data_IF_658769815069
#
_entry.id   IF_658769815069
#
_cell.length_a   1.000
_cell.length_b   1.000
_cell.length_c   1.000
_cell.angle_alpha   90.00
_cell.angle_beta   90.00
_cell.angle_gamma   90.00
#
_symmetry.space_group_name_H-M   'P 1'
#
loop_
_entity.id
_entity.type
_entity.pdbx_description
1 polymer ?
#
# COMPACT_ATOMS: atom_id res chain seq x y z
N UNK A 1 -68.98 -32.87 -17.98
CA UNK A 1 -68.21 -30.91 -18.53
C UNK A 1 -67.48 -31.04 -18.04
N UNK A 2 -66.73 -30.31 -18.89
CA UNK A 2 -65.49 -29.67 -18.20
C UNK A 2 -64.87 -29.19 -17.60
N UNK A 3 -63.48 -29.80 -16.84
CA UNK A 3 -62.57 -29.36 -17.02
C UNK A 3 -62.24 -28.30 -16.39
N UNK A 4 -61.40 -27.56 -15.27
CA UNK A 4 -60.31 -26.79 -15.30
C UNK A 4 -59.51 -26.89 -14.49
N UNK A 5 -58.36 -27.55 -14.78
CA UNK A 5 -56.73 -27.30 -13.77
C UNK A 5 -56.45 -26.14 -13.49
N UNK A 6 -55.80 -26.27 -11.87
CA UNK A 6 -55.17 -24.84 -12.13
C UNK A 6 -54.10 -25.22 -10.63
N UNK A 7 -53.39 -26.25 -11.29
CA UNK A 7 -52.25 -26.58 -10.93
C UNK A 7 -50.99 -25.47 -10.47
N UNK A 8 -51.60 -24.93 -9.12
CA UNK A 8 -49.83 -23.67 -9.27
C UNK A 8 -48.39 -24.55 -8.61
N UNK A 9 -47.68 -24.84 -9.49
CA UNK A 9 -46.78 -25.58 -9.19
C UNK A 9 -45.45 -24.09 -8.19
N UNK A 10 -44.33 -24.38 -7.18
CA UNK A 10 -43.77 -23.06 -6.60
C UNK A 10 -42.83 -22.71 -8.28
N UNK A 11 -42.80 -21.25 -8.16
CA UNK A 11 -42.04 -20.34 -8.91
C UNK A 11 -40.57 -20.59 -8.49
N UNK A 12 -39.58 -21.38 -8.83
CA UNK A 12 -38.23 -21.59 -8.47
C UNK A 12 -38.19 -19.98 -9.14
N UNK A 13 -37.64 -19.20 -8.40
CA UNK A 13 -36.74 -17.90 -8.77
C UNK A 13 -35.26 -18.10 -8.77
N UNK A 14 -34.95 -18.84 -9.70
CA UNK A 14 -33.38 -18.79 -10.10
C UNK A 14 -32.95 -17.46 -10.32
N UNK A 15 -31.90 -17.06 -9.56
CA UNK A 15 -31.23 -16.07 -10.22
C UNK A 15 -30.00 -16.00 -9.46
N UNK A 16 -29.28 -17.34 -9.33
CA UNK A 16 -27.75 -17.51 -9.10
C UNK A 16 -26.96 -16.69 -10.30
N UNK A 17 -26.73 -15.54 -10.21
CA UNK A 17 -26.00 -14.92 -10.82
C UNK A 17 -24.09 -15.25 -9.92
N UNK A 18 -23.88 -16.51 -10.66
CA UNK A 18 -22.85 -16.77 -10.22
C UNK A 18 -21.59 -15.43 -10.96
N UNK A 19 -21.46 -14.31 -10.53
CA UNK A 19 -20.69 -13.13 -11.45
C UNK A 19 -19.30 -14.05 -10.10
N UNK A 20 -18.23 -14.54 -10.74
CA UNK A 20 -17.47 -15.29 -10.61
C UNK A 20 -16.49 -13.20 -9.80
N UNK A 21 -16.64 -12.85 -8.69
CA UNK A 21 -15.52 -11.71 -8.34
C UNK A 21 -14.48 -11.97 -9.08
N UNK A 22 -14.09 -10.57 -9.66
CA UNK A 22 -12.99 -10.51 -10.72
C UNK A 22 -12.07 -11.07 -9.11
N UNK A 23 -11.14 -11.39 -10.07
CA UNK A 23 -9.55 -12.01 -9.42
C UNK A 23 -9.28 -10.82 -8.68
N UNK A 24 -8.94 -11.24 -7.14
CA UNK A 24 -8.18 -10.09 -6.51
C UNK A 24 -6.73 -10.02 -6.20
N UNK A 25 -6.25 -9.23 -6.69
CA UNK A 25 -4.88 -8.82 -7.09
C UNK A 25 -4.58 -8.69 -5.60
N UNK A 26 -3.45 -9.59 -5.60
CA UNK A 26 -2.75 -9.66 -4.21
C UNK A 26 -1.41 -9.24 -4.26
N UNK A 27 -0.74 -8.63 -3.26
CA UNK A 27 0.69 -8.79 -2.86
C UNK A 27 1.40 -8.71 -2.16
N UNK A 28 2.53 -10.10 -2.46
CA UNK A 28 3.92 -10.59 -1.99
C UNK A 28 4.45 -8.82 -1.42
N UNK A 29 4.72 -9.00 0.15
CA UNK A 29 5.57 -7.94 0.69
C UNK A 29 6.84 -8.08 1.48
N UNK A 30 7.19 -9.57 1.52
CA UNK A 30 8.27 -10.05 2.37
C UNK A 30 9.44 -10.47 1.56
N UNK A 31 9.75 -9.76 0.69
CA UNK A 31 10.60 -9.09 -0.13
C UNK A 31 11.07 -7.63 -0.14
N UNK A 32 10.39 -6.94 0.71
CA UNK A 32 10.46 -5.85 1.25
C UNK A 32 11.57 -5.56 2.62
N UNK A 33 12.96 -5.62 2.68
CA UNK A 33 13.31 -5.60 3.93
C UNK A 33 14.54 -4.95 3.91
N UNK A 34 14.23 -3.97 4.93
CA UNK A 34 14.73 -2.47 5.34
C UNK A 34 16.53 -2.93 6.04
N UNK A 35 16.44 -4.32 6.56
CA UNK A 35 18.03 -4.41 7.89
C UNK A 35 18.79 -5.15 6.52
N UNK A 36 19.39 -5.80 7.05
CA UNK A 36 20.53 -6.93 6.86
C UNK A 36 20.05 -7.85 7.38
N UNK A 37 20.64 -8.81 6.24
CA UNK A 37 21.14 -8.52 4.58
C UNK A 37 19.76 -7.97 3.72
N UNK A 38 20.53 -6.54 3.30
CA UNK A 38 19.40 -5.87 2.14
C UNK A 38 19.66 -5.91 1.20
N UNK A 39 18.47 -6.82 0.48
CA UNK A 39 18.46 -7.35 -0.76
C UNK A 39 18.57 -5.99 -1.80
N UNK A 40 19.74 -6.40 -2.53
CA UNK A 40 20.10 -5.86 -3.81
C UNK A 40 19.41 -5.27 -4.71
N UNK A 41 18.26 -6.00 -4.89
CA UNK A 41 17.01 -5.23 -5.85
C UNK A 41 16.02 -4.38 -4.86
N UNK A 42 15.87 -4.12 -3.89
CA UNK A 42 15.05 -3.74 -2.94
C UNK A 42 14.63 -2.56 -3.46
N UNK A 43 15.64 -1.23 -3.84
CA UNK A 43 15.44 -0.04 -4.66
C UNK A 43 15.35 -0.25 -6.05
N UNK A 44 15.18 -1.19 -6.48
CA UNK A 44 15.44 -1.44 -8.60
C UNK A 44 13.90 -2.69 -8.59
N UNK A 45 13.96 -3.60 -8.46
CA UNK A 45 13.12 -4.82 -9.33
C UNK A 45 12.27 -5.05 -8.45
N UNK A 46 12.53 -5.47 -7.10
CA UNK A 46 11.38 -4.90 -5.79
C UNK A 46 10.47 -3.78 -5.64
N UNK A 47 11.12 -2.99 -6.17
CA UNK A 47 10.32 -1.50 -6.16
C UNK A 47 9.35 -1.85 -6.93
N UNK A 48 9.79 -1.80 -8.41
CA UNK A 48 9.13 -1.91 -9.77
C UNK A 48 8.10 -2.65 -9.98
N UNK A 49 8.13 -3.73 -9.18
CA UNK A 49 7.18 -5.26 -9.09
C UNK A 49 6.19 -4.46 -8.23
N UNK A 50 6.27 -3.87 -6.91
CA UNK A 50 5.51 -3.19 -5.77
C UNK A 50 4.94 -2.14 -7.34
N UNK A 51 5.23 -1.28 -7.71
CA UNK A 51 4.77 -0.37 -8.73
C UNK A 51 3.79 -1.02 -9.48
N UNK A 52 4.04 -1.58 -10.43
CA UNK A 52 3.23 -2.45 -11.26
C UNK A 52 1.78 -2.76 -10.06
N UNK A 53 2.14 -3.94 -9.29
CA UNK A 53 0.94 -4.47 -8.67
C UNK A 53 0.35 -3.59 -8.16
N UNK A 54 0.93 -2.76 -7.43
CA UNK A 54 -0.27 -1.20 -7.29
C UNK A 54 -1.16 -0.37 -7.80
N UNK A 55 -0.46 -0.22 -9.24
CA UNK A 55 -0.93 -0.02 -10.20
C UNK A 55 -2.38 -1.20 -10.82
N UNK A 56 -2.19 -1.86 -10.72
CA UNK A 56 -3.11 -2.91 -11.38
C UNK A 56 -3.99 -2.82 -10.82
N UNK A 57 -3.66 -3.28 -9.08
CA UNK A 57 -4.83 -3.48 -7.95
C UNK A 57 -5.11 -2.03 -7.84
N UNK A 58 -5.36 -0.87 -7.94
CA UNK A 58 -5.14 0.50 -8.25
C UNK A 58 -6.70 0.41 -9.25
N UNK A 59 -6.71 0.07 -10.33
CA UNK A 59 -8.05 -0.20 -11.35
C UNK A 59 -7.86 0.72 -12.30
N UNK A 60 -7.22 1.77 -12.09
CA UNK A 60 -7.11 3.89 -12.71
C UNK A 60 -7.96 4.18 -11.53
N UNK A 61 -9.24 3.49 -10.70
CA UNK A 61 -9.79 4.71 -9.82
C UNK A 61 -9.42 4.86 -8.86
N UNK A 62 -8.71 3.98 -7.62
CA UNK A 62 -7.65 3.93 -6.49
C UNK A 62 -6.23 4.60 -6.79
N UNK A 63 -5.39 4.46 -6.18
CA UNK A 63 -3.97 4.71 -5.95
C UNK A 63 -3.96 6.17 -6.85
N UNK A 64 -4.33 6.81 -6.88
CA UNK A 64 -3.71 8.14 -7.82
C UNK A 64 -2.36 8.49 -7.17
N UNK A 65 -1.58 8.84 -8.21
CA UNK A 65 -0.22 9.35 -8.07
C UNK A 65 -0.45 10.40 -6.51
N UNK A 66 -0.99 11.62 -6.79
CA UNK A 66 -1.17 12.38 -5.92
C UNK A 66 -1.31 12.26 -4.49
N UNK A 67 -2.25 11.08 -4.15
CA UNK A 67 -2.58 10.48 -3.06
C UNK A 67 -1.41 9.64 -2.63
N UNK A 68 -0.63 8.80 -3.22
CA UNK A 68 0.36 7.95 -2.96
C UNK A 68 1.63 9.19 -2.74
N UNK A 69 1.53 9.73 -3.19
CA UNK A 69 2.34 10.85 -3.02
C UNK A 69 2.56 11.75 -1.58
N UNK A 70 1.60 12.30 -1.17
CA UNK A 70 1.02 12.30 0.19
C UNK A 70 1.99 12.06 1.06
N UNK A 71 1.61 10.56 1.36
CA UNK A 71 2.58 9.14 1.57
C UNK A 71 4.20 9.33 1.71
N UNK A 72 4.60 9.75 0.62
CA UNK A 72 6.03 9.90 0.62
C UNK A 72 6.57 11.20 1.07
N UNK A 73 5.53 12.73 1.12
CA UNK A 73 6.38 13.73 1.09
C UNK A 73 6.48 13.70 2.80
N UNK A 74 5.23 13.18 3.41
CA UNK A 74 5.22 12.85 4.78
C UNK A 74 6.75 12.23 5.76
N UNK A 75 7.09 10.69 4.92
CA UNK A 75 8.07 10.28 4.58
C UNK A 75 9.10 11.04 4.75
N UNK A 76 9.35 11.53 3.54
CA UNK A 76 10.70 12.65 3.42
C UNK A 76 10.48 13.58 4.54
N UNK A 77 9.66 14.22 5.04
CA UNK A 77 9.35 14.93 6.32
C UNK A 77 9.91 14.21 7.73
N UNK A 78 9.73 13.47 7.59
CA UNK A 78 10.13 12.66 8.79
C UNK A 78 11.35 12.35 9.16
N UNK A 79 12.56 11.76 7.82
CA UNK A 79 13.71 11.70 7.27
C UNK A 79 14.42 12.93 7.58
N UNK A 80 13.86 14.09 6.99
CA UNK A 80 14.14 15.43 6.76
C UNK A 80 14.69 15.82 8.36
N UNK A 81 13.57 15.78 8.96
CA UNK A 81 13.93 15.85 10.58
C UNK A 81 14.35 15.61 11.28
N UNK A 82 15.21 14.46 10.84
CA UNK A 82 15.77 13.42 11.40
C UNK A 82 17.40 13.84 11.07
N UNK A 83 17.68 13.77 9.55
CA UNK A 83 18.65 14.51 9.32
C UNK A 83 19.59 15.83 9.57
N UNK A 84 18.50 16.81 10.00
CA UNK A 84 18.85 17.63 10.34
C UNK A 84 20.14 17.79 11.49
N UNK A 85 19.99 16.41 12.39
CA UNK A 85 20.73 16.65 13.71
C UNK A 85 22.02 16.14 13.09
N UNK A 86 23.38 16.56 13.63
CA UNK A 86 24.20 16.50 13.07
C UNK A 86 25.69 15.28 13.40
N UNK A 87 24.84 14.49 14.58
CA UNK A 87 25.52 13.25 15.05
C UNK A 87 24.74 12.26 15.05
N UNK A 88 25.40 11.57 15.31
CA UNK A 88 24.61 9.84 15.18
C UNK A 88 23.41 9.84 16.25
N UNK A 89 24.13 10.09 17.77
CA UNK A 89 22.95 9.89 18.89
C UNK A 89 22.05 10.90 18.55
N UNK A 90 22.39 12.33 18.27
CA UNK A 90 21.34 12.99 18.19
C UNK A 90 20.13 12.80 17.25
N UNK A 91 20.75 11.99 16.08
CA UNK A 91 19.99 11.42 14.63
C UNK A 91 19.25 10.21 15.47
N UNK A 92 19.45 9.24 16.68
CA UNK A 92 18.85 8.53 17.33
C UNK A 92 18.18 8.53 18.16
N UNK A 93 18.05 10.22 18.83
CA UNK A 93 17.36 9.95 19.59
C UNK A 93 16.53 10.97 19.33
N UNK A 94 16.88 11.89 18.03
CA UNK A 94 15.43 12.31 17.29
C UNK A 94 14.66 11.72 16.66
N UNK A 95 15.16 10.50 16.26
CA UNK A 95 14.46 9.01 15.39
C UNK A 95 13.39 8.82 16.66
N UNK A 96 13.96 8.32 17.55
CA UNK A 96 12.95 8.29 19.01
C UNK A 96 11.94 9.19 19.33
N UNK A 97 12.42 10.21 19.23
CA UNK A 97 11.07 11.35 19.66
C UNK A 97 10.11 11.00 18.35
N UNK A 98 10.14 11.26 17.22
CA UNK A 98 9.23 10.97 16.00
C UNK A 98 8.71 9.71 15.65
N UNK A 99 9.41 8.54 16.06
CA UNK A 99 9.20 7.46 16.54
C UNK A 99 7.51 6.90 15.93
N UNK A 100 6.62 7.41 16.91
CA UNK A 100 5.72 7.70 17.37
C UNK A 100 4.85 8.08 16.23
N UNK A 101 4.94 8.99 15.59
CA UNK A 101 4.15 10.05 14.18
C UNK A 101 4.51 9.18 13.48
N UNK A 102 5.74 8.82 13.03
CA UNK A 102 6.05 7.47 11.60
C UNK A 102 5.35 6.67 12.06
N UNK A 103 5.06 5.98 12.77
CA UNK A 103 4.15 4.66 13.40
C UNK A 103 2.78 5.32 12.91
N UNK A 104 2.34 6.42 13.33
CA UNK A 104 1.15 6.89 12.95
C UNK A 104 0.23 7.18 11.37
N UNK A 105 1.47 6.78 10.46
CA UNK A 105 0.82 6.69 9.24
C UNK A 105 0.57 5.64 8.88
N UNK A 106 0.90 4.14 9.58
CA UNK A 106 -0.12 3.31 9.21
C UNK A 106 -1.76 3.18 9.71
N UNK A 107 -1.95 4.10 10.58
CA UNK A 107 -3.58 4.62 10.59
C UNK A 107 -3.93 5.47 9.59
N UNK A 108 -3.06 6.55 8.85
CA UNK A 108 -3.16 7.30 7.72
C UNK A 108 -3.69 6.36 6.41
N UNK A 109 -3.11 5.77 6.75
CA UNK A 109 -3.14 4.63 4.62
C UNK A 109 -4.45 3.34 5.21
N UNK A 110 -4.40 3.60 6.21
CA UNK A 110 -5.59 2.43 6.57
C UNK A 110 -7.13 3.62 6.32
N UNK A 111 -6.80 4.83 6.95
CA UNK A 111 -8.22 5.77 6.61
C UNK A 111 -8.04 5.98 5.06
N UNK A 112 -7.24 5.84 4.43
CA UNK A 112 -7.23 6.50 3.01
C UNK A 112 -8.19 5.18 2.96
N UNK A 113 -7.23 4.23 2.82
CA UNK A 113 -8.45 3.14 1.98
C UNK A 113 -9.23 2.52 2.34
N UNK A 114 -10.41 3.16 4.02
CA UNK A 114 -11.42 3.11 3.91
C UNK A 114 -12.16 4.31 3.62
N UNK A 115 -11.50 5.09 3.07
CA UNK A 115 -11.98 6.41 2.15
C UNK A 115 -12.14 6.29 0.16
N UNK A 116 -11.64 4.58 -0.26
CA UNK A 116 -10.87 4.43 -1.21
C UNK A 116 -10.26 5.08 -2.08
N UNK A 117 -9.70 6.01 -1.31
CA UNK A 117 -8.43 6.61 -1.86
C UNK A 117 -7.53 5.63 -2.33
N UNK A 118 -6.96 4.71 -1.67
CA UNK A 118 -5.65 4.04 -2.22
C UNK A 118 -6.48 2.58 -1.50
N UNK A 119 -5.85 1.05 -2.79
CA UNK A 119 -6.30 -0.22 -2.88
C UNK A 119 -6.10 -0.72 -1.19
N UNK A 120 -6.17 -1.88 -1.23
CA UNK A 120 -5.86 -3.06 0.09
C UNK A 120 -4.27 -3.45 -0.52
N UNK A 121 -3.30 -3.64 -1.65
CA UNK A 121 -1.87 -4.06 -1.90
C UNK A 121 -1.34 -2.60 -1.56
N UNK A 122 -1.50 -1.39 -1.69
CA UNK A 122 -0.94 -0.49 -1.50
C UNK A 122 -0.75 0.33 -0.07
N UNK A 123 -2.04 -0.07 0.93
CA UNK A 123 -2.28 -0.02 2.39
C UNK A 123 -0.96 -1.59 2.95
N UNK A 124 -1.40 -2.62 2.43
CA UNK A 124 -0.47 -3.72 2.98
C UNK A 124 1.24 -3.45 2.56
N UNK A 125 1.56 -3.15 1.58
CA UNK A 125 3.03 -2.71 1.02
C UNK A 125 3.50 -1.53 2.16
N UNK A 126 2.57 -0.27 1.97
CA UNK A 126 3.27 0.54 2.93
C UNK A 126 3.22 0.45 4.70
N UNK A 127 2.15 -0.28 4.88
CA UNK A 127 2.25 -0.46 6.42
C UNK A 127 3.40 -2.15 6.42
N UNK A 128 3.51 -2.48 5.97
CA UNK A 128 4.67 -3.12 6.29
C UNK A 128 5.89 -2.63 5.77
N UNK A 129 6.25 -1.77 5.12
CA UNK A 129 7.20 -0.76 5.28
C UNK A 129 7.40 -0.01 6.27
N UNK A 130 6.34 0.70 6.91
CA UNK A 130 6.23 1.88 7.91
C UNK A 130 6.08 0.76 9.59
N UNK A 131 6.30 -0.09 9.17
CA UNK A 131 6.33 -1.69 10.73
C UNK A 131 7.77 -1.98 11.04
N UNK A 132 8.57 -1.88 9.73
CA UNK A 132 10.28 -2.27 9.58
C UNK A 132 10.72 -1.17 10.16
N UNK A 133 10.54 0.14 10.11
CA UNK A 133 11.23 1.11 10.55
C UNK A 133 11.81 1.17 11.79
N UNK A 134 12.57 1.45 12.38
CA UNK A 134 13.17 0.96 14.22
C UNK A 134 14.29 1.97 14.11
N UNK A 135 14.69 3.04 13.11
CA UNK A 135 16.29 3.82 13.18
C UNK A 135 16.20 5.01 12.23
N UNK A 136 17.14 5.59 12.17
CA UNK A 136 17.12 6.49 11.37
C UNK A 136 17.88 5.79 10.28
N UNK A 137 18.20 4.67 10.15
CA UNK A 137 19.02 4.36 8.48
C UNK A 137 17.47 2.92 8.07
N UNK A 138 16.98 2.40 8.73
CA UNK A 138 15.74 2.10 8.69
C UNK A 138 14.85 3.11 7.75
N UNK A 139 14.80 4.13 8.75
CA UNK A 139 13.79 5.52 7.96
C UNK A 139 14.67 5.69 6.54
N UNK A 140 15.73 5.66 6.42
CA UNK A 140 16.77 6.36 4.95
C UNK A 140 15.77 5.33 4.08
N UNK A 141 16.14 3.95 4.67
CA UNK A 141 15.71 3.17 3.60
C UNK A 141 14.53 2.84 3.33
N UNK A 142 13.56 3.19 3.93
CA UNK A 142 12.27 3.34 3.70
C UNK A 142 12.20 4.58 2.59
N UNK A 143 12.50 5.74 3.27
CA UNK A 143 12.35 6.67 2.40
C UNK A 143 12.83 6.18 0.51
N UNK A 144 13.85 5.52 0.59
CA UNK A 144 14.59 5.55 -1.05
C UNK A 144 13.73 4.69 -1.76
N UNK A 145 12.83 3.30 -0.89
CA UNK A 145 12.33 2.65 -1.30
C UNK A 145 11.09 3.01 -1.61
N UNK A 146 10.35 4.25 -1.04
CA UNK A 146 9.02 4.47 -1.59
C UNK A 146 9.52 5.61 -2.87
N UNK A 147 10.59 6.59 -3.26
CA UNK A 147 11.15 7.49 -4.29
C UNK A 147 11.06 5.83 -5.24
N UNK A 148 11.81 5.74 -5.36
CA UNK A 148 12.14 4.36 -6.58
C UNK A 148 10.70 3.51 -6.74
N UNK A 149 9.73 3.46 -5.74
CA UNK A 149 7.98 3.07 -6.05
C UNK A 149 7.49 3.92 -6.98
N UNK A 150 8.10 5.47 -6.62
CA UNK A 150 6.95 6.76 -6.84
C UNK A 150 7.53 6.75 -8.78
N UNK A 151 9.04 6.69 -8.59
CA UNK A 151 9.10 6.99 -10.10
C UNK A 151 8.79 5.77 -11.50
N UNK A 152 9.14 4.65 -10.76
CA UNK A 152 8.16 3.69 -11.69
C UNK A 152 7.00 3.44 -11.59
N UNK A 153 6.12 3.95 -10.24
CA UNK A 153 4.79 3.91 -10.58
C UNK A 153 4.44 4.95 -11.56
N UNK A 154 4.92 6.14 -11.61
CA UNK A 154 4.25 7.25 -12.50
C UNK A 154 4.66 6.48 -13.99
N UNK A 155 5.56 5.76 -14.47
CA UNK A 155 5.58 5.10 -15.46
C UNK A 155 4.82 3.92 -16.11
N UNK A 156 3.82 3.74 -14.91
CA UNK A 156 2.67 3.22 -15.02
C UNK A 156 1.35 3.81 -15.27
N UNK A 157 1.17 5.10 -15.16
CA UNK A 157 0.38 6.02 -15.13
C UNK A 157 0.23 6.79 -16.76
N UNK A 158 -0.05 5.88 -17.53
CA UNK A 158 -0.70 6.05 -18.93
C UNK A 158 -1.98 6.82 -19.13
#
# INVERSE_FOLDING_TARGET
MASNFNDRGPRQTGWGNDRQAPPQITINVNDIKLQSPMPVELFNGIAQDKAITVAQAGGGRKNKSTQLRKFYDELVLWFDKVQLERTKEAKASKYTEVAPFIKMMNAKVAYAKGRDHVDECFEQMFSHLIRQIDSPDSLKHAKLFMEAFMGFYKAQEK
#
